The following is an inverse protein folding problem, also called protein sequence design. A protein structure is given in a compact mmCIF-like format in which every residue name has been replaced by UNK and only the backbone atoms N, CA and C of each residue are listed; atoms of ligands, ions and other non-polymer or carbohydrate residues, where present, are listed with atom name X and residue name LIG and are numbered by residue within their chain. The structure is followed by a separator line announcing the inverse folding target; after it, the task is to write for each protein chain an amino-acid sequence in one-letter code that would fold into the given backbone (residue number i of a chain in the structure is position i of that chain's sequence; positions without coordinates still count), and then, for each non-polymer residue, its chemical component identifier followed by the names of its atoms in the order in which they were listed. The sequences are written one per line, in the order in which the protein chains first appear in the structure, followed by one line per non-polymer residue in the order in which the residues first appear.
data_IF_452720727756
#
_entry.id   IF_452720727756
#
_cell.length_a   1.000
_cell.length_b   1.000
_cell.length_c   1.000
_cell.angle_alpha   90.00
_cell.angle_beta   90.00
_cell.angle_gamma   90.00
#
_symmetry.space_group_name_H-M   'P 1'
#
loop_
_entity.id
_entity.type
_entity.pdbx_description
1 polymer ?
#
# COMPACT_ATOMS: atom_id res chain seq x y z
N UNK A 1 -1.94 -3.29 -8.94
CA UNK A 1 -1.38 -1.98 -8.19
C UNK A 1 -2.87 -1.06 -7.76
N UNK A 2 -2.80 -0.33 -6.92
CA UNK A 2 -4.01 0.37 -6.29
C UNK A 2 -3.34 1.91 -6.02
N UNK A 3 -4.26 2.42 -6.83
CA UNK A 3 -4.01 4.09 -6.42
C UNK A 3 -4.97 4.49 -5.78
N UNK A 4 -4.80 5.75 -4.94
CA UNK A 4 -6.18 6.50 -3.70
C UNK A 4 -6.01 7.97 -4.00
N UNK A 5 -6.93 8.49 -4.64
CA UNK A 5 -6.79 9.65 -4.78
C UNK A 5 -7.85 10.67 -3.92
N UNK A 6 -7.62 11.97 -3.78
CA UNK A 6 -8.09 13.22 -2.39
C UNK A 6 -8.14 12.68 -1.20
N UNK A 7 -6.86 11.37 -0.40
CA UNK A 7 -6.97 11.31 0.57
C UNK A 7 -6.50 12.58 1.62
N UNK A 8 -6.90 12.66 2.97
CA UNK A 8 -6.26 13.33 3.59
C UNK A 8 -5.07 13.16 3.84
N UNK A 9 -4.11 14.88 3.79
CA UNK A 9 -2.65 14.86 3.53
C UNK A 9 -2.55 14.12 5.12
N UNK A 10 -2.65 14.14 6.04
CA UNK A 10 -2.35 14.23 7.74
C UNK A 10 -2.30 12.78 7.46
N UNK A 11 -3.09 11.93 7.02
CA UNK A 11 -3.23 10.58 7.09
C UNK A 11 -2.08 9.93 6.30
N UNK A 12 -1.39 10.35 5.30
CA UNK A 12 -0.46 10.08 4.11
C UNK A 12 0.69 10.47 4.64
N UNK A 13 1.20 10.85 5.79
CA UNK A 13 2.24 11.28 6.25
C UNK A 13 2.28 10.61 7.94
N UNK A 14 1.21 9.73 8.46
CA UNK A 14 0.77 9.07 9.38
C UNK A 14 1.33 7.57 9.35
N UNK A 15 2.96 7.26 9.75
CA UNK A 15 3.54 6.23 9.08
C UNK A 15 2.69 4.75 10.39
N UNK A 16 2.51 5.31 11.15
CA UNK A 16 1.72 4.49 12.23
C UNK A 16 0.56 3.73 11.19
N UNK A 17 0.01 4.46 11.03
CA UNK A 17 -1.47 4.58 9.76
C UNK A 17 -0.75 3.08 8.74
N UNK A 18 -0.17 3.85 7.56
CA UNK A 18 0.67 2.98 6.77
C UNK A 18 1.18 1.58 6.98
N UNK A 19 1.83 1.14 8.33
CA UNK A 19 2.26 0.16 9.41
C UNK A 19 0.75 -0.75 9.30
N UNK A 20 0.04 -0.14 9.72
CA UNK A 20 -1.08 -1.02 10.50
C UNK A 20 -2.13 -1.30 9.21
N UNK A 21 -1.80 -1.02 8.24
CA UNK A 21 -2.41 -1.26 6.28
C UNK A 21 -1.23 -2.26 5.80
N UNK A 22 -0.29 -2.01 6.20
CA UNK A 22 0.64 -3.53 5.20
C UNK A 22 0.37 -4.27 6.22
N UNK A 23 0.30 -4.13 7.87
CA UNK A 23 0.19 -5.04 8.66
C UNK A 23 -1.38 -6.40 8.57
N UNK A 24 -2.32 -5.08 8.30
CA UNK A 24 -3.36 -6.09 7.18
C UNK A 24 -3.46 -7.00 6.15
N UNK A 25 -2.70 -5.98 5.54
CA UNK A 25 -2.71 -6.81 4.14
C UNK A 25 -1.75 -7.94 3.84
N UNK A 26 -0.49 -7.71 4.58
CA UNK A 26 0.12 -9.24 5.63
C UNK A 26 -0.52 -10.27 5.89
N UNK A 27 -1.32 -10.33 7.03
CA UNK A 27 -2.47 -10.95 7.61
C UNK A 27 -3.39 -11.34 6.78
N UNK A 28 -4.08 -10.25 5.88
CA UNK A 28 -5.93 -11.14 5.66
C UNK A 28 -5.23 -11.71 4.44
N UNK A 29 -4.23 -10.95 3.81
CA UNK A 29 -4.03 -11.72 1.97
C UNK A 29 -3.33 -12.50 2.17
N UNK A 30 -2.70 -13.25 3.72
CA UNK A 30 -1.91 -14.42 3.65
C UNK A 30 -0.30 -14.33 3.20
N UNK A 31 0.12 -13.05 3.40
CA UNK A 31 1.47 -12.81 2.27
C UNK A 31 2.67 -13.18 3.08
N UNK A 32 3.62 -13.98 2.87
CA UNK A 32 4.86 -13.58 3.56
C UNK A 32 6.09 -13.02 3.44
N UNK A 33 5.74 -12.19 4.26
CA UNK A 33 7.44 -11.38 4.51
C UNK A 33 8.67 -12.05 4.87
N UNK A 34 9.69 -11.63 4.47
CA UNK A 34 10.82 -12.36 4.64
C UNK A 34 12.09 -11.92 5.36
N UNK A 35 11.65 -10.24 5.68
CA UNK A 35 12.46 -9.34 6.84
C UNK A 35 11.39 -8.30 6.91
N UNK A 36 11.86 -7.78 8.22
CA UNK A 36 10.79 -6.09 8.49
C UNK A 36 10.69 -5.64 7.07
N UNK A 37 9.35 -4.77 7.29
CA UNK A 37 9.21 -3.65 6.79
C UNK A 37 10.12 -2.26 6.48
N UNK A 38 11.01 -2.18 5.31
CA UNK A 38 11.48 -1.01 5.54
C UNK A 38 10.73 0.38 5.22
N UNK A 39 10.29 1.61 5.93
CA UNK A 39 9.99 2.34 5.48
C UNK A 39 11.19 3.82 5.90
N UNK A 40 10.67 4.73 4.92
CA UNK A 40 11.48 5.97 5.02
C UNK A 40 10.46 7.27 4.89
N UNK A 41 10.25 7.99 5.86
CA UNK A 41 9.74 9.20 5.79
C UNK A 41 10.74 10.71 5.23
N UNK A 42 10.02 11.13 4.23
CA UNK A 42 10.75 12.45 3.64
C UNK A 42 10.48 13.78 4.58
N UNK A 43 11.42 14.33 5.13
CA UNK A 43 11.28 15.51 6.03
C UNK A 43 10.37 16.44 5.58
N UNK A 44 10.54 17.05 4.31
CA UNK A 44 9.98 18.03 3.81
C UNK A 44 8.81 17.59 3.51
N UNK A 45 7.88 16.83 2.91
CA UNK A 45 6.65 16.89 2.76
C UNK A 45 5.91 15.56 3.27
N UNK A 46 6.46 15.14 4.09
CA UNK A 46 5.49 14.24 5.19
C UNK A 46 5.28 12.70 4.31
N UNK A 47 6.04 12.90 3.74
CA UNK A 47 5.65 11.61 2.45
C UNK A 47 6.64 10.17 2.85
N UNK A 48 6.03 9.22 2.41
CA UNK A 48 6.55 8.03 3.06
C UNK A 48 6.62 7.23 1.50
N UNK A 49 7.74 6.09 1.88
CA UNK A 49 8.21 4.85 1.22
C UNK A 49 8.06 3.82 2.31
N UNK A 50 7.19 2.86 2.02
CA UNK A 50 7.09 1.62 2.66
C UNK A 50 7.51 0.24 1.38
N UNK A 51 8.37 -0.67 2.26
CA UNK A 51 9.12 -1.71 1.33
C UNK A 51 8.77 -2.86 2.10
N UNK A 52 7.74 -3.74 1.88
CA UNK A 52 8.31 -5.21 2.24
C UNK A 52 8.38 -6.05 1.60
N UNK A 53 9.59 -6.82 1.79
CA UNK A 53 9.99 -8.23 0.96
C UNK A 53 8.97 -9.08 1.32
N UNK A 54 8.90 -9.70 0.14
CA UNK A 54 8.03 -11.04 0.18
C UNK A 54 8.21 -12.26 -0.46
N UNK A 55 8.42 -13.17 0.30
CA UNK A 55 8.62 -14.64 -0.46
C UNK A 55 8.31 -14.26 -2.01
N UNK A 56 9.76 -14.32 -3.38
CA UNK A 56 9.25 -13.79 -4.24
C UNK A 56 8.38 -12.90 -5.16
N UNK A 57 8.07 -11.82 -4.33
CA UNK A 57 7.53 -10.98 -4.72
C UNK A 57 7.61 -9.48 -3.21
N UNK A 58 6.82 -8.45 -3.78
CA UNK A 58 6.88 -7.26 -2.83
C UNK A 58 5.46 -6.41 -2.30
N UNK A 59 5.27 -5.70 -1.40
CA UNK A 59 4.10 -5.13 -1.27
C UNK A 59 4.87 -3.65 -1.22
N UNK A 60 4.64 -2.42 -1.83
CA UNK A 60 5.66 -1.37 -1.68
C UNK A 60 4.11 -0.07 -1.51
N UNK A 61 4.44 0.65 -1.01
CA UNK A 61 3.88 1.89 -0.76
C UNK A 61 4.48 3.37 -1.44
N UNK A 62 4.01 4.48 -1.34
CA UNK A 62 4.60 5.64 -1.76
C UNK A 62 3.48 6.51 -1.59
N UNK A 63 3.06 7.34 -0.44
CA UNK A 63 2.37 8.29 -0.29
C UNK A 63 2.76 10.03 -0.38
N UNK A 64 1.96 10.66 -1.46
CA UNK A 64 2.41 11.83 -1.30
C UNK A 64 1.58 13.36 -1.09
N UNK A 65 1.53 13.32 0.12
CA UNK A 65 0.69 14.27 1.19
C UNK A 65 -0.03 15.60 0.06
N UNK A 66 1.59 16.19 -0.46
CA UNK A 66 1.13 17.79 -1.31
C UNK A 66 -0.13 17.56 -2.44
N UNK A 67 0.34 15.92 -2.67
CA UNK A 67 -0.47 15.60 -3.96
C UNK A 67 -2.21 14.79 -3.35
N UNK A 68 -2.25 14.74 -1.91
CA UNK A 68 -3.39 13.31 -1.52
C UNK A 68 -3.45 12.93 -2.48
N UNK A 69 -2.30 11.53 -2.53
CA UNK A 69 -2.40 10.51 -3.15
C UNK A 69 -1.45 9.85 -2.26
N UNK A 70 -1.67 8.28 -2.83
CA UNK A 70 -0.97 6.69 -2.17
C UNK A 70 -1.45 5.76 -3.20
N UNK A 71 0.24 5.58 -3.74
CA UNK A 71 0.12 4.85 -5.04
C UNK A 71 0.98 3.32 -3.87
N UNK A 72 0.08 2.04 -3.95
CA UNK A 72 0.30 1.01 -3.47
C UNK A 72 0.17 -0.49 -4.60
N UNK A 73 1.68 -0.80 -4.34
CA UNK A 73 1.61 -1.91 -5.48
C UNK A 73 1.70 -3.24 -4.62
N UNK A 74 1.31 -3.79 -4.66
CA UNK A 74 1.15 -5.71 -4.42
C UNK A 74 1.65 -6.60 -5.41
N UNK A 75 2.78 -7.20 -5.56
CA UNK A 75 3.08 -7.81 -6.73
C UNK A 75 3.14 -9.44 -5.73
N UNK A 76 2.27 -10.51 -6.51
CA UNK A 76 2.09 -11.84 -5.68
C UNK A 76 2.66 -13.19 -6.96
N UNK A 77 2.82 -13.90 -6.61
CA UNK A 77 3.34 -14.95 -7.60
C UNK A 77 1.85 -16.27 -7.54
N UNK A 78 0.89 -16.05 -6.83
CA UNK A 78 -0.32 -16.61 -6.16
C UNK A 78 -1.50 -15.85 -6.61
N UNK A 79 -2.93 -16.79 -7.50
CA UNK A 79 -4.23 -15.94 -7.15
C UNK A 79 -4.50 -15.95 -5.36
N UNK A 80 -5.06 -14.90 -5.52
CA UNK A 80 -5.09 -14.28 -3.92
C UNK A 80 -7.05 -14.22 -3.61
N UNK A 81 -7.48 -13.79 -2.72
CA UNK A 81 -8.85 -13.39 -2.83
C UNK A 81 -8.84 -11.72 -2.77
N UNK A 82 -9.40 -11.35 -3.59
CA UNK A 82 -9.84 -9.73 -3.86
C UNK A 82 -10.16 -9.28 -2.40
N UNK A 83 -8.73 -8.41 -1.96
CA UNK A 83 -9.02 -7.52 -0.85
C UNK A 83 -9.73 -6.21 -0.96
N UNK A 84 -10.44 -5.91 -0.21
CA UNK A 84 -11.49 -4.51 -0.40
C UNK A 84 -10.25 -3.46 -0.09
N UNK A 85 -9.51 -3.06 -1.15
CA UNK A 85 -8.42 -1.57 -0.98
C UNK A 85 -9.49 -0.61 -0.94
N UNK A 86 -10.75 -0.25 -1.71
CA UNK A 86 -11.67 0.77 -1.89
C UNK A 86 -12.15 0.94 -0.25
N UNK A 87 -13.02 0.00 0.48
CA UNK A 87 -13.24 0.37 1.85
C UNK A 87 -11.93 0.88 2.46
N UNK A 88 -10.86 -0.06 2.72
CA UNK A 88 -9.84 0.19 3.58
C UNK A 88 -9.03 1.54 2.92
N UNK A 89 -8.99 1.89 2.10
CA UNK A 89 -8.44 3.11 1.95
C UNK A 89 -9.51 4.48 2.04
N UNK A 90 -10.46 4.53 1.54
CA UNK A 90 -11.91 5.17 2.17
C UNK A 90 -11.69 5.64 3.45
N UNK A 91 -11.98 4.38 4.36
CA UNK A 91 -11.83 4.60 5.62
C UNK A 91 -10.70 5.41 6.40
N UNK A 92 -9.46 4.70 6.02
CA UNK A 92 -8.14 4.39 6.64
C UNK A 92 -7.51 5.83 6.10
N UNK A 93 -7.70 6.53 4.86
CA UNK A 93 -7.01 7.96 4.44
C UNK A 93 -7.74 8.64 4.08
N UNK A 94 -9.27 8.66 3.87
CA UNK A 94 -10.20 10.16 3.29
C UNK A 94 -10.23 9.80 1.89
N UNK A 95 -9.27 8.36 1.31
CA UNK A 95 -9.27 8.82 -0.12
C UNK A 95 -11.05 8.83 -1.08
N UNK A 96 -11.22 9.90 -1.86
CA UNK A 96 -12.15 10.18 -2.25
C UNK A 96 -12.75 9.25 -3.94
N UNK A 97 -11.64 8.61 -4.34
CA UNK A 97 -11.46 7.95 -5.29
C UNK A 97 -10.31 6.75 -5.24
N UNK A 98 -10.83 5.49 -5.60
CA UNK A 98 -9.67 4.26 -5.66
C UNK A 98 -9.69 3.75 -7.12
N UNK A 99 -8.39 3.58 -7.73
CA UNK A 99 -8.65 2.48 -8.82
C UNK A 99 -7.52 1.57 -8.42
N UNK A 100 -8.23 0.28 -8.97
CA UNK A 100 -7.53 -0.94 -9.07
C UNK A 100 -6.85 -1.62 -10.12
N UNK A 101 -5.40 -1.48 -10.71
CA UNK A 101 -5.29 -2.22 -11.74
C UNK A 101 -4.43 -3.69 -11.41
N UNK A 102 -5.02 -4.47 -11.72
CA UNK A 102 -4.50 -6.10 -11.83
C UNK A 102 -3.53 -6.26 -13.39
N UNK A 103 -2.17 -6.71 -13.15
CA UNK A 103 -1.82 -7.44 -14.41
C UNK A 103 -1.41 -8.58 -14.30
N UNK A 104 -1.98 -9.41 -14.56
CA UNK A 104 -1.11 -11.11 -14.89
C UNK A 104 -0.12 -11.23 -15.27
N UNK A 105 1.12 -11.64 -14.85
CA UNK A 105 2.23 -12.52 -15.23
C UNK A 105 2.37 -13.75 -15.10
N UNK A 106 2.04 -14.49 -16.12
CA UNK A 106 2.24 -15.68 -16.81
C UNK A 106 4.10 -15.78 -16.81
N UNK A 107 4.69 -16.21 -15.68
CA UNK A 107 5.75 -16.61 -16.12
C UNK A 107 5.98 -18.00 -16.42
N UNK A 108 6.24 -18.30 -17.84
CA UNK A 108 6.19 -19.40 -18.42
C UNK A 108 7.36 -20.22 -17.77
#
# INVERSE_FOLDING_TARGET
MVEAHGCAAASLADLARLEALFARLIEEMRLCAIAPVQWHQFPVTGGVTGLALLAESHLACHTFPEFGTLCLNLFCCRPRPVWDFETALRWGFGARRVSIRTVERPYA
#
